data_IF_931420507549
#
_entry.id   IF_931420507549
#
_cell.length_a   1.000
_cell.length_b   1.000
_cell.length_c   1.000
_cell.angle_alpha   90.00
_cell.angle_beta   90.00
_cell.angle_gamma   90.00
#
_symmetry.space_group_name_H-M   'P 1'
#
loop_
_entity.id
_entity.type
_entity.pdbx_description
1 polymer ?
#
# COMPACT_ATOMS: atom_id res chain seq x y z
N UNK A 1 -5.99 23.50 -8.27
CA UNK A 1 -6.84 22.06 -8.64
C UNK A 1 -7.69 22.00 -9.87
N UNK A 2 -8.33 22.73 -10.13
CA UNK A 2 -9.50 22.38 -11.36
C UNK A 2 -8.69 21.74 -12.59
N UNK A 3 -7.51 22.53 -12.85
CA UNK A 3 -6.47 21.99 -14.31
C UNK A 3 -5.70 20.45 -13.48
N UNK A 4 -5.99 20.06 -12.76
CA UNK A 4 -5.16 18.88 -11.98
C UNK A 4 -6.22 17.63 -11.94
N UNK A 5 -7.57 17.76 -12.47
CA UNK A 5 -8.77 16.84 -12.27
C UNK A 5 -8.43 15.66 -13.52
N UNK A 6 -8.00 16.28 -14.27
CA UNK A 6 -7.78 15.18 -15.91
C UNK A 6 -6.06 14.41 -15.81
N UNK A 7 -5.30 15.18 -14.49
CA UNK A 7 -4.31 14.65 -14.12
C UNK A 7 -4.49 12.94 -13.75
N UNK A 8 -3.91 12.01 -14.80
CA UNK A 8 -3.29 10.66 -14.47
C UNK A 8 -2.80 10.41 -13.42
N UNK A 9 -3.15 8.76 -12.71
CA UNK A 9 -2.45 8.40 -11.68
C UNK A 9 -0.69 7.60 -12.38
N UNK A 10 -0.10 8.13 -11.43
CA UNK A 10 1.24 7.89 -11.59
C UNK A 10 2.09 7.04 -10.96
N UNK A 11 2.33 6.04 -11.05
CA UNK A 11 3.71 4.92 -10.85
C UNK A 11 5.13 4.95 -10.92
N UNK A 12 6.12 5.25 -10.77
CA UNK A 12 7.24 5.50 -11.44
C UNK A 12 8.33 5.06 -10.87
N UNK A 13 9.12 4.61 -11.24
CA UNK A 13 11.33 4.46 -10.97
C UNK A 13 11.83 4.76 -11.62
N UNK A 14 12.81 5.66 -10.99
CA UNK A 14 13.87 5.88 -11.60
C UNK A 14 14.58 5.41 -12.71
N UNK A 15 15.17 3.89 -11.76
CA UNK A 15 15.70 2.73 -12.23
C UNK A 15 15.49 1.74 -11.33
N UNK A 16 15.89 0.60 -11.59
CA UNK A 16 15.44 -0.89 -10.91
C UNK A 16 15.53 -0.89 -10.12
N UNK A 17 16.45 -0.33 -9.26
CA UNK A 17 17.56 -0.44 -7.59
C UNK A 17 16.17 -0.06 -6.54
N UNK A 18 15.84 2.09 -7.42
CA UNK A 18 15.17 2.53 -6.46
C UNK A 18 14.04 1.94 -6.13
N UNK A 19 13.25 2.63 -4.58
CA UNK A 19 11.81 2.65 -4.69
C UNK A 19 11.05 3.61 -5.54
N UNK A 20 9.89 3.19 -6.03
CA UNK A 20 8.95 3.82 -6.92
C UNK A 20 8.24 5.12 -5.93
N UNK A 21 7.70 5.84 -6.47
CA UNK A 21 6.77 6.57 -6.14
C UNK A 21 5.51 6.07 -6.81
N UNK A 22 4.72 6.79 -6.48
CA UNK A 22 3.13 6.76 -6.22
C UNK A 22 2.32 8.05 -6.31
N UNK A 23 1.84 8.94 -7.26
CA UNK A 23 0.95 9.65 -7.69
C UNK A 23 -0.42 9.67 -7.67
N UNK A 24 -1.15 10.35 -7.20
CA UNK A 24 -2.47 10.38 -7.35
C UNK A 24 -3.13 12.00 -7.64
N UNK A 25 -4.37 11.77 -8.76
CA UNK A 25 -4.70 13.13 -9.51
C UNK A 25 -5.11 13.41 -7.61
N UNK A 26 -5.61 14.79 -8.17
CA UNK A 26 -6.73 15.67 -6.57
C UNK A 26 -8.20 14.68 -6.68
N UNK A 27 -8.11 14.15 -5.47
CA UNK A 27 -9.48 13.03 -4.71
C UNK A 27 -9.69 13.83 -3.27
N UNK A 28 -11.43 13.86 -3.50
CA UNK A 28 -12.20 14.53 -2.23
C UNK A 28 -12.04 13.50 -0.89
N UNK A 29 -11.43 13.97 -0.17
CA UNK A 29 -12.15 13.02 1.41
C UNK A 29 -12.84 13.32 2.16
N UNK A 30 -12.93 12.70 3.05
CA UNK A 30 -14.14 12.70 4.07
C UNK A 30 -14.37 14.21 5.02
N UNK A 31 -13.17 14.70 4.89
CA UNK A 31 -12.93 15.79 5.93
C UNK A 31 -13.36 17.10 4.46
N UNK A 32 -13.80 16.59 3.52
CA UNK A 32 -14.79 17.68 2.40
C UNK A 32 -13.48 18.31 1.57
N UNK A 33 -12.14 18.37 1.48
CA UNK A 33 -10.84 18.68 1.18
C UNK A 33 -10.47 17.87 -0.19
N UNK A 34 -9.86 18.38 -0.96
CA UNK A 34 -9.82 17.35 -2.17
C UNK A 34 -7.79 17.75 -2.18
N UNK A 35 -7.35 16.25 -1.76
CA UNK A 35 -5.69 16.20 -2.00
C UNK A 35 -5.54 15.61 -3.19
N UNK A 36 -3.92 15.80 -3.31
CA UNK A 36 -2.79 15.37 -4.52
C UNK A 36 -1.99 14.47 -3.34
N UNK A 37 -1.97 13.08 -3.93
CA UNK A 37 -1.15 12.30 -2.40
C UNK A 37 -0.17 12.00 -3.67
N UNK A 38 0.97 11.73 -3.10
CA UNK A 38 2.23 11.28 -2.98
C UNK A 38 2.34 9.82 -1.94
N UNK A 39 3.12 8.83 -2.46
CA UNK A 39 3.53 8.14 -1.43
C UNK A 39 4.21 7.36 -2.06
N UNK A 40 4.79 6.35 -1.12
CA UNK A 40 6.44 5.79 -1.38
C UNK A 40 7.51 5.72 -0.15
N UNK A 41 8.47 5.12 -0.32
CA UNK A 41 9.56 5.38 0.49
C UNK A 41 11.09 5.02 0.01
N UNK A 42 12.00 6.26 0.52
CA UNK A 42 13.10 5.88 0.00
C UNK A 42 13.96 5.04 0.37
N UNK A 43 13.66 4.30 1.63
CA UNK A 43 14.23 3.02 2.08
C UNK A 43 13.77 2.23 3.44
N UNK A 44 13.56 0.92 3.23
CA UNK A 44 12.63 -0.06 4.11
C UNK A 44 12.97 0.52 5.77
N UNK A 45 12.29 0.70 6.57
CA UNK A 45 12.28 0.74 7.94
C UNK A 45 11.36 -0.62 9.22
N UNK A 46 12.18 -1.86 8.74
CA UNK A 46 11.63 -2.73 9.42
C UNK A 46 10.72 -2.51 10.83
N UNK A 47 9.76 -2.66 11.30
CA UNK A 47 8.97 -2.48 12.09
C UNK A 47 8.42 -4.00 12.69
N UNK A 48 9.59 -4.94 13.56
CA UNK A 48 9.73 -6.16 13.84
C UNK A 48 8.07 -6.31 14.65
N UNK A 49 7.22 -5.86 15.63
CA UNK A 49 7.01 -6.19 16.81
C UNK A 49 5.22 -5.55 16.08
N UNK A 50 4.33 -6.12 16.96
CA UNK A 50 2.62 -5.12 17.07
C UNK A 50 3.27 -3.92 17.63
N UNK A 51 3.80 -4.20 18.90
CA UNK A 51 4.18 -2.61 19.79
C UNK A 51 4.79 -1.52 19.11
N UNK A 52 5.85 -2.11 18.17
CA UNK A 52 6.54 -1.13 17.43
C UNK A 52 5.82 -0.45 16.34
N UNK A 53 4.99 -0.83 15.48
CA UNK A 53 3.44 -1.15 14.21
C UNK A 53 2.72 0.15 14.74
N UNK A 54 2.25 -0.21 16.06
CA UNK A 54 1.34 0.88 16.57
C UNK A 54 1.68 1.90 17.17
N UNK A 55 3.29 2.49 17.89
CA UNK A 55 3.81 2.98 17.95
C UNK A 55 4.19 3.94 16.62
N UNK A 56 4.90 3.37 15.53
CA UNK A 56 4.69 4.05 14.64
C UNK A 56 3.67 4.90 13.82
N UNK A 57 2.59 4.17 13.62
CA UNK A 57 1.15 4.85 13.69
C UNK A 57 0.86 5.96 14.18
N UNK A 58 1.26 6.00 15.75
CA UNK A 58 1.08 7.17 16.60
C UNK A 58 1.98 8.05 16.15
N UNK A 59 3.30 7.98 15.35
CA UNK A 59 4.22 9.04 15.17
C UNK A 59 3.90 10.11 14.28
N UNK A 60 3.21 9.68 13.07
CA UNK A 60 2.72 10.01 11.78
C UNK A 60 4.09 10.47 10.64
N UNK A 61 4.69 9.50 10.99
CA UNK A 61 6.06 8.62 10.03
C UNK A 61 7.37 9.29 10.39
N UNK A 62 7.86 9.25 9.22
CA UNK A 62 9.65 10.40 9.05
C UNK A 62 9.11 11.65 8.70
N UNK A 63 9.60 12.05 9.07
CA UNK A 63 10.51 13.54 8.84
C UNK A 63 11.33 13.58 7.68
N UNK A 64 12.22 12.18 7.37
CA UNK A 64 13.17 11.92 6.32
C UNK A 64 12.32 11.96 5.01
N UNK A 65 11.19 10.51 5.01
CA UNK A 65 10.50 10.54 3.85
C UNK A 65 9.35 11.43 3.41
N UNK A 66 9.24 12.68 4.43
CA UNK A 66 8.28 13.50 3.99
C UNK A 66 9.06 14.44 2.97
N UNK A 67 10.44 15.00 3.37
CA UNK A 67 11.57 15.60 2.75
C UNK A 67 11.63 14.94 1.33
N UNK A 68 12.09 13.85 1.05
CA UNK A 68 12.11 13.48 -0.18
C UNK A 68 11.10 12.98 -1.00
N UNK A 69 9.81 13.06 -0.45
CA UNK A 69 8.38 13.12 -1.43
C UNK A 69 8.04 14.77 -1.80
N UNK A 70 8.31 15.32 -0.73
CA UNK A 70 8.13 17.23 -0.83
C UNK A 70 9.47 17.25 -2.27
N UNK A 71 10.62 16.67 -2.22
CA UNK A 71 11.46 17.62 -3.16
C UNK A 71 10.82 16.53 -4.33
N UNK A 72 10.32 15.55 -4.17
CA UNK A 72 9.75 14.35 -5.72
C UNK A 72 8.75 15.56 -6.40
N UNK A 73 7.82 15.79 -5.09
CA UNK A 73 6.59 17.15 -5.68
C UNK A 73 7.28 18.20 -6.03
N UNK A 74 7.76 18.60 -5.89
CA UNK A 74 8.63 20.06 -6.37
C UNK A 74 9.02 19.99 -8.11
N UNK A 75 9.90 18.85 -8.07
CA UNK A 75 10.28 18.76 -9.43
C UNK A 75 8.66 17.95 -10.46
N UNK A 76 8.13 17.24 -9.87
CA UNK A 76 7.40 16.81 -10.73
C UNK A 76 5.73 18.01 -11.20
N UNK A 77 5.68 18.58 -9.69
CA UNK A 77 4.35 19.60 -10.07
C UNK A 77 5.12 20.89 -9.49
N UNK A 78 5.98 21.78 -10.18
CA UNK A 78 6.60 23.02 -9.52
C UNK A 78 5.51 24.23 -9.20
N UNK A 79 4.46 24.00 -10.31
CA UNK A 79 3.05 24.84 -9.95
C UNK A 79 2.37 24.96 -9.05
N UNK A 80 2.28 23.62 -8.17
CA UNK A 80 1.79 23.36 -6.72
C UNK A 80 1.80 23.86 -5.89
N UNK A 81 1.47 24.40 -4.71
CA UNK A 81 1.46 25.07 -4.07
C UNK A 81 1.02 23.91 -2.79
N UNK A 82 2.64 23.73 -1.99
CA UNK A 82 3.18 22.74 -1.22
C UNK A 82 3.16 23.20 0.26
N UNK A 83 3.09 24.56 0.61
CA UNK A 83 2.47 25.07 1.69
C UNK A 83 1.76 24.54 2.65
N UNK A 84 0.67 23.72 1.85
CA UNK A 84 0.34 23.26 2.81
C UNK A 84 0.18 21.64 3.00
N UNK A 85 0.83 21.36 2.89
CA UNK A 85 1.02 19.74 3.21
C UNK A 85 0.95 18.97 4.55
N UNK A 86 0.58 17.86 4.19
CA UNK A 86 0.00 17.02 5.67
C UNK A 86 0.96 15.51 4.96
N UNK A 87 1.62 14.82 6.28
CA UNK A 87 1.82 13.43 5.74
C UNK A 87 1.25 12.47 7.16
N UNK A 88 1.16 10.98 6.57
CA UNK A 88 0.99 9.99 7.38
C UNK A 88 1.72 9.29 7.61
N UNK A 89 1.69 8.05 8.74
CA UNK A 89 2.43 7.15 8.50
C UNK A 89 2.08 5.64 7.75
N UNK A 90 2.51 5.18 7.33
CA UNK A 90 2.19 3.66 6.11
C UNK A 90 3.29 2.18 6.37
N UNK A 91 2.43 1.46 6.34
CA UNK A 91 3.55 0.06 6.35
C UNK A 91 2.83 -0.99 5.38
N UNK A 92 3.73 -1.93 5.22
CA UNK A 92 3.21 -2.67 3.92
C UNK A 92 3.89 -3.91 4.71
N UNK A 93 3.32 -5.36 4.63
CA UNK A 93 3.50 -6.05 5.20
C UNK A 93 4.20 -7.31 4.11
N UNK A 94 4.85 -8.13 3.92
CA UNK A 94 5.40 -8.79 3.11
C UNK A 94 5.70 -10.61 3.23
N UNK A 95 4.89 -11.09 2.90
CA UNK A 95 5.20 -12.56 2.72
C UNK A 95 6.50 -13.30 2.40
N UNK A 96 6.76 -14.32 2.70
CA UNK A 96 8.35 -14.74 2.48
C UNK A 96 8.28 -15.49 0.82
N UNK A 97 6.91 -15.00 0.21
CA UNK A 97 6.62 -15.96 -1.36
C UNK A 97 6.37 -14.54 -1.73
N UNK A 98 5.90 -13.20 -1.52
CA UNK A 98 5.96 -12.19 -2.01
C UNK A 98 4.33 -12.40 -2.63
N UNK A 99 3.45 -12.67 -1.98
CA UNK A 99 2.42 -13.16 -2.54
C UNK A 99 1.31 -13.36 -1.37
N UNK A 100 0.30 -12.42 -1.45
CA UNK A 100 -1.17 -12.29 -0.14
C UNK A 100 -0.70 -13.87 0.27
N UNK A 101 -0.82 -13.77 1.83
CA UNK A 101 -1.43 -15.02 2.35
C UNK A 101 -2.58 -15.75 2.38
N UNK A 102 -3.44 -16.24 1.94
CA UNK A 102 -4.85 -16.32 1.65
C UNK A 102 -4.77 -18.46 2.40
N UNK A 103 -5.15 -18.15 3.59
CA UNK A 103 -5.67 -19.59 3.98
C UNK A 103 -5.83 -19.75 5.57
N UNK A 104 -6.50 -20.70 5.59
CA UNK A 104 -7.61 -20.99 6.78
C UNK A 104 -6.42 -21.54 8.01
N UNK A 105 -6.61 -21.02 9.09
CA UNK A 105 -5.83 -21.42 10.09
C UNK A 105 -6.15 -22.68 10.70
N UNK A 106 -5.90 -23.26 11.75
CA UNK A 106 -5.58 -24.06 12.74
C UNK A 106 -7.06 -24.51 13.13
N UNK A 107 -7.45 -23.40 13.07
CA UNK A 107 -9.53 -23.51 12.97
C UNK A 107 -10.08 -23.56 11.77
N UNK A 108 -11.21 -24.27 11.40
CA UNK A 108 -11.69 -23.72 10.64
C UNK A 108 -12.74 -23.04 10.52
N UNK A 109 -12.60 -22.18 11.39
CA UNK A 109 -13.87 -20.42 11.33
C UNK A 109 -12.94 -19.72 10.80
N UNK A 110 -11.42 -19.55 11.06
CA UNK A 110 -11.10 -18.73 11.15
C UNK A 110 -10.12 -18.99 9.71
N UNK A 111 -10.16 -17.54 8.74
CA UNK A 111 -9.21 -17.49 7.25
C UNK A 111 -8.31 -16.13 7.45
N UNK A 112 -7.43 -16.16 6.93
CA UNK A 112 -6.57 -15.07 6.92
C UNK A 112 -6.31 -14.29 5.64
N UNK A 113 -6.56 -13.35 5.36
CA UNK A 113 -6.06 -12.97 4.04
C UNK A 113 -5.14 -11.40 4.72
N UNK A 114 -3.52 -11.66 3.92
CA UNK A 114 -3.26 -10.72 5.05
C UNK A 114 -1.45 -11.10 3.60
N UNK A 115 -0.09 -9.91 4.18
CA UNK A 115 0.64 -9.52 3.44
C UNK A 115 0.21 -9.07 1.87
N UNK A 116 -0.20 -7.93 1.97
CA UNK A 116 -0.34 -7.62 0.80
C UNK A 116 0.58 -7.29 -0.07
N UNK A 117 1.63 -7.21 -0.02
CA UNK A 117 3.09 -6.99 -0.62
C UNK A 117 3.27 -5.72 -1.29
N UNK A 118 2.55 -4.35 -0.64
CA UNK A 118 2.75 -3.80 -1.57
C UNK A 118 1.63 -3.41 -2.54
N UNK A 119 0.52 -4.39 -2.97
CA UNK A 119 -0.51 -4.28 -4.25
C UNK A 119 -1.95 -4.81 -3.64
N UNK A 120 -1.83 -4.81 -2.29
CA UNK A 120 -2.66 -4.58 -1.45
C UNK A 120 -3.79 -3.81 -2.18
N UNK A 121 -3.97 -2.67 -2.32
CA UNK A 121 -4.84 -1.65 -2.00
C UNK A 121 -5.44 -1.51 -3.67
N UNK A 122 -4.51 -1.98 -4.73
CA UNK A 122 -5.46 -2.35 -6.27
C UNK A 122 -6.01 -3.38 -6.22
N UNK A 123 -5.23 -4.55 -5.59
CA UNK A 123 -5.90 -5.76 -5.85
C UNK A 123 -6.96 -5.97 -4.79
N UNK A 124 -7.71 -5.12 -4.23
CA UNK A 124 -8.39 -5.76 -2.90
C UNK A 124 -9.44 -6.38 -3.64
N UNK A 125 -9.88 -5.89 -4.85
CA UNK A 125 -10.89 -6.88 -4.91
C UNK A 125 -10.99 -8.07 -5.35
N UNK A 126 -9.72 -8.50 -6.06
CA UNK A 126 -9.54 -9.90 -6.29
C UNK A 126 -8.93 -10.77 -5.32
N UNK A 127 -8.00 -10.42 -4.95
CA UNK A 127 -7.92 -10.90 -2.79
C UNK A 127 -8.80 -11.10 -2.05
N UNK A 128 -9.79 -10.47 -2.05
CA UNK A 128 -11.07 -10.44 -1.31
C UNK A 128 -12.09 -11.94 -2.40
N UNK A 129 -12.09 -11.71 -3.67
CA UNK A 129 -12.99 -12.87 -4.16
C UNK A 129 -12.04 -14.15 -3.82
N UNK A 130 -10.84 -14.20 -3.69
CA UNK A 130 -10.41 -15.64 -3.51
C UNK A 130 -9.97 -16.01 -1.98
N UNK A 131 -10.34 -15.00 -1.19
CA UNK A 131 -10.79 -15.72 0.25
C UNK A 131 -12.15 -16.16 0.31
N UNK A 132 -13.41 -15.24 -0.59
CA UNK A 132 -14.50 -15.96 -0.36
C UNK A 132 -14.40 -17.34 -1.03
N UNK A 133 -13.77 -17.67 -2.04
CA UNK A 133 -13.22 -18.93 -2.65
C UNK A 133 -13.22 -20.07 -1.33
N UNK A 134 -12.03 -19.85 -1.02
CA UNK A 134 -11.44 -20.35 0.45
C UNK A 134 -12.18 -20.75 1.11
N UNK A 135 -13.22 -19.58 1.61
CA UNK A 135 -14.23 -19.64 2.88
C UNK A 135 -15.46 -20.56 2.45
N UNK A 136 -15.85 -20.48 1.09
CA UNK A 136 -17.06 -21.18 0.33
C UNK A 136 -16.69 -22.99 0.21
N UNK A 137 -15.12 -23.01 -0.29
CA UNK A 137 -15.03 -24.20 -0.93
C UNK A 137 -14.51 -24.92 -0.38
N UNK A 138 -13.49 -24.43 0.69
CA UNK A 138 -12.41 -24.58 1.71
C UNK A 138 -11.30 -24.60 0.69
N UNK A 139 -11.32 -23.98 -0.11
CA UNK A 139 -9.62 -24.25 -0.97
C UNK A 139 -9.99 -23.07 -1.87
N UNK A 140 -9.15 -22.76 -2.50
CA UNK A 140 -9.34 -21.77 -3.99
C UNK A 140 -9.17 -22.10 -5.54
N UNK A 141 -10.41 -22.34 -5.90
CA UNK A 141 -11.04 -22.91 -7.46
C UNK A 141 -10.34 -22.22 -8.44
N UNK A 142 -9.16 -21.65 -9.12
CA UNK A 142 -8.79 -20.82 -9.71
C UNK A 142 -7.58 -21.51 -10.72
N UNK A 143 -7.69 -21.58 -11.91
CA UNK A 143 -6.79 -21.93 -12.63
C UNK A 143 -5.90 -20.52 -13.46
N UNK A 144 -6.04 -19.33 -12.75
CA UNK A 144 -5.60 -18.03 -13.60
C UNK A 144 -4.42 -17.79 -12.78
N UNK A 145 -3.78 -18.21 -11.55
CA UNK A 145 -2.81 -18.08 -11.17
C UNK A 145 -1.97 -19.53 -10.83
N UNK A 146 -0.68 -18.87 -10.85
CA UNK A 146 0.60 -20.23 -10.87
C UNK A 146 0.76 -20.86 -9.47
N UNK A 147 0.09 -19.68 -8.64
CA UNK A 147 0.74 -19.65 -6.92
C UNK A 147 -0.64 -20.16 -6.22
N UNK A 148 -0.49 -21.04 -5.27
CA UNK A 148 -1.16 -21.62 -4.19
C UNK A 148 -1.85 -20.77 -3.15
N UNK A 149 -1.20 -19.12 -2.67
CA UNK A 149 -1.67 -18.01 -1.72
C UNK A 149 -1.24 -18.78 -0.88
N UNK A 150 -0.57 -20.48 -0.02
CA UNK A 150 -0.62 -21.01 0.86
C UNK A 150 -0.11 -20.01 2.01
N UNK A 151 -0.46 -19.95 3.34
CA UNK A 151 0.53 -19.26 4.04
C UNK A 151 1.11 -19.93 4.73
N UNK A 152 2.77 -18.96 4.91
CA UNK A 152 4.19 -19.34 5.02
C UNK A 152 4.48 -18.33 6.52
N UNK A 153 4.25 -19.50 7.84
CA UNK A 153 4.66 -18.63 8.64
C UNK A 153 6.07 -18.93 9.31
N UNK A 154 7.09 -17.96 9.80
CA UNK A 154 8.46 -17.57 10.07
C UNK A 154 8.34 -18.03 11.67
#
# INVERSE_FOLDING_TARGET
MEELKAMPSLIWKWNEEDDGIYLLPPVRYPDGKTYVKIGGDPDDLLLPSEPEIRSWFKSGGRETTRRHLTDVMERLMPRLDLSRSSMAACVTSFTPNNYPAIAMTASDRIGVLTGGCGAAAKSSDEIGRLGAELIFNGSIIDDGYPVDFHAEYR
#
